data_IF_870646760419
#
_entry.id   IF_870646760419
#
_cell.length_a   1.000
_cell.length_b   1.000
_cell.length_c   1.000
_cell.angle_alpha   90.00
_cell.angle_beta   90.00
_cell.angle_gamma   90.00
#
_symmetry.space_group_name_H-M   'P 1'
#
loop_
_entity.id
_entity.type
_entity.pdbx_description
1 polymer ?
#
# COMPACT_ATOMS: atom_id res chain seq x y z
N UNK A 1 54.70 -17.91 53.21
CA UNK A 1 53.96 -16.13 52.73
C UNK A 1 53.39 -16.75 51.80
N UNK A 2 52.30 -17.47 52.22
CA UNK A 2 50.63 -18.00 51.51
C UNK A 2 49.92 -17.37 51.59
N UNK A 3 49.23 -16.28 50.89
CA UNK A 3 47.85 -15.79 51.13
C UNK A 3 46.28 -17.03 50.95
N UNK A 4 45.36 -16.92 51.62
CA UNK A 4 44.42 -18.27 51.72
C UNK A 4 44.01 -18.33 50.64
N UNK A 5 44.21 -19.79 49.95
CA UNK A 5 43.18 -20.34 49.04
C UNK A 5 41.97 -20.37 48.74
N UNK A 6 41.29 -20.67 50.05
CA UNK A 6 39.96 -20.86 50.07
C UNK A 6 39.28 -19.30 50.13
N UNK A 7 39.37 -18.29 50.39
CA UNK A 7 39.09 -17.08 50.52
C UNK A 7 39.10 -16.69 48.73
N UNK A 8 39.81 -17.01 48.15
CA UNK A 8 39.69 -17.08 46.55
C UNK A 8 38.76 -18.18 46.00
N UNK A 9 38.84 -18.94 46.33
CA UNK A 9 37.49 -20.10 45.33
C UNK A 9 36.27 -19.61 46.46
N UNK A 10 36.07 -18.95 47.55
CA UNK A 10 34.42 -18.57 47.81
C UNK A 10 34.03 -17.16 46.60
N UNK A 11 34.93 -16.19 46.52
CA UNK A 11 35.02 -15.15 45.84
C UNK A 11 34.87 -15.42 44.48
N UNK A 12 35.59 -16.21 43.87
CA UNK A 12 35.65 -16.47 42.02
C UNK A 12 34.01 -17.44 41.96
N UNK A 13 33.85 -17.95 42.92
CA UNK A 13 32.37 -19.10 42.73
C UNK A 13 31.04 -18.10 42.95
N UNK A 14 31.35 -16.83 44.00
CA UNK A 14 30.22 -15.85 43.86
C UNK A 14 30.15 -15.01 42.75
N UNK A 15 31.63 -14.71 42.09
CA UNK A 15 31.13 -13.98 41.28
C UNK A 15 30.92 -14.59 40.13
N UNK A 16 31.03 -15.92 39.85
CA UNK A 16 30.89 -16.94 38.66
C UNK A 16 29.08 -17.08 38.49
N UNK A 17 28.63 -17.46 39.94
CA UNK A 17 26.90 -17.02 39.94
C UNK A 17 26.46 -15.76 39.88
N UNK A 18 26.85 -14.46 40.00
CA UNK A 18 26.50 -13.30 40.14
C UNK A 18 26.44 -13.16 38.24
N UNK A 19 27.67 -13.25 37.67
CA UNK A 19 27.51 -12.99 36.60
C UNK A 19 26.90 -14.10 35.61
N UNK A 20 26.56 -15.66 36.02
CA UNK A 20 25.79 -16.08 35.68
C UNK A 20 23.96 -15.91 35.23
N UNK A 21 23.79 -15.05 37.19
CA UNK A 21 22.55 -14.51 36.90
C UNK A 21 22.01 -12.96 35.90
N UNK A 22 23.57 -12.39 36.20
CA UNK A 22 23.35 -11.11 35.20
C UNK A 22 22.88 -11.72 33.75
N UNK A 23 23.84 -12.72 33.44
CA UNK A 23 24.08 -12.88 31.92
C UNK A 23 22.64 -13.84 31.97
N UNK A 24 21.76 -14.65 32.48
CA UNK A 24 20.78 -14.84 32.40
C UNK A 24 19.54 -13.83 31.93
N UNK A 25 19.85 -12.21 33.20
CA UNK A 25 18.76 -11.46 33.24
C UNK A 25 18.83 -10.69 31.51
N UNK A 26 20.42 -10.68 31.10
CA UNK A 26 20.51 -9.85 30.07
C UNK A 26 19.73 -10.50 28.76
N UNK A 27 19.69 -12.04 28.92
CA UNK A 27 19.09 -12.97 27.86
C UNK A 27 17.83 -12.65 28.08
N UNK A 28 17.27 -12.77 28.84
CA UNK A 28 16.21 -12.78 28.73
C UNK A 28 15.03 -11.42 28.07
N UNK A 29 16.26 -10.33 28.54
CA UNK A 29 15.50 -9.06 27.94
C UNK A 29 16.29 -9.06 26.55
N UNK A 30 17.16 -9.58 26.02
CA UNK A 30 17.36 -9.50 24.68
C UNK A 30 16.06 -10.28 23.96
N UNK A 31 16.09 -11.59 24.53
CA UNK A 31 14.49 -12.35 24.09
C UNK A 31 13.87 -11.53 24.06
N UNK A 32 13.12 -10.71 24.81
CA UNK A 32 11.59 -9.78 25.44
C UNK A 32 11.95 -8.61 23.96
N UNK A 33 12.73 -8.21 23.44
CA UNK A 33 13.03 -6.83 22.70
C UNK A 33 13.10 -7.49 21.17
N UNK A 34 13.65 -8.97 21.61
CA UNK A 34 13.22 -9.69 19.97
C UNK A 34 11.43 -10.04 19.61
N UNK A 35 11.19 -10.45 20.94
CA UNK A 35 9.69 -10.86 20.43
C UNK A 35 8.79 -9.87 20.04
N UNK A 36 9.06 -8.78 20.87
CA UNK A 36 8.44 -7.24 20.74
C UNK A 36 8.93 -7.13 19.64
N UNK A 37 9.75 -7.12 18.62
CA UNK A 37 10.64 -6.19 17.93
C UNK A 37 9.79 -7.10 16.35
N UNK A 38 9.76 -8.36 16.61
CA UNK A 38 8.86 -9.64 15.83
C UNK A 38 7.08 -8.80 15.45
N UNK A 39 6.69 -8.81 16.86
CA UNK A 39 5.37 -8.37 16.96
C UNK A 39 5.58 -6.98 16.22
N UNK A 40 5.89 -6.11 15.99
CA UNK A 40 5.59 -4.53 15.80
C UNK A 40 5.68 -4.74 14.38
N UNK A 41 6.90 -5.33 13.82
CA UNK A 41 7.06 -5.66 12.58
C UNK A 41 6.11 -6.34 11.61
N UNK A 42 5.13 -7.52 12.55
CA UNK A 42 4.04 -8.46 11.76
C UNK A 42 2.66 -7.46 11.84
N UNK A 43 2.52 -6.27 13.15
CA UNK A 43 1.50 -5.57 12.99
C UNK A 43 1.69 -4.79 11.56
N UNK A 44 3.23 -3.96 11.45
CA UNK A 44 2.82 -2.86 10.68
C UNK A 44 2.88 -3.51 9.10
N UNK A 45 2.72 -4.81 9.11
CA UNK A 45 2.80 -5.68 7.92
C UNK A 45 1.46 -5.36 7.80
N UNK A 46 0.62 -6.06 8.64
CA UNK A 46 -1.24 -6.37 8.53
C UNK A 46 -1.37 -4.88 8.46
N UNK A 47 -1.04 -4.18 9.21
CA UNK A 47 -1.41 -2.66 8.99
C UNK A 47 -1.19 -1.45 7.28
N UNK A 48 -0.06 -2.52 6.56
CA UNK A 48 0.27 -1.99 5.60
C UNK A 48 -0.86 -2.34 4.71
N UNK A 49 -1.65 -3.74 4.35
CA UNK A 49 -1.92 -4.89 3.68
C UNK A 49 -3.48 -4.51 4.04
N UNK A 50 -3.99 -4.21 4.77
CA UNK A 50 -4.92 -3.46 5.65
C UNK A 50 -5.78 -1.85 4.46
N UNK A 51 -4.44 -1.29 4.92
CA UNK A 51 -4.14 0.50 3.98
C UNK A 51 -4.41 -0.13 2.39
N UNK A 52 -3.82 -0.96 1.63
CA UNK A 52 -3.83 -1.09 0.31
C UNK A 52 -4.68 -1.76 0.22
N UNK A 53 -5.85 -2.28 1.53
CA UNK A 53 -7.52 -2.98 0.39
C UNK A 53 -8.09 -1.57 0.70
N UNK A 54 -7.90 -0.98 1.39
CA UNK A 54 -8.42 0.59 1.39
C UNK A 54 -8.61 1.46 0.81
N UNK A 55 -7.60 1.75 -0.04
CA UNK A 55 -7.06 2.79 -0.75
C UNK A 55 -7.66 1.83 -2.31
N UNK A 56 -7.27 0.81 -2.51
CA UNK A 56 -7.61 0.06 -3.54
C UNK A 56 -9.33 -0.35 -3.79
N UNK A 57 -9.80 -0.02 -2.32
CA UNK A 57 -11.40 -0.30 -2.84
C UNK A 57 -11.38 1.53 -2.81
N UNK A 58 -11.28 1.75 -2.27
CA UNK A 58 -11.58 3.67 -3.05
C UNK A 58 -11.37 3.86 -4.94
N UNK A 59 -10.15 3.33 -4.94
CA UNK A 59 -9.73 3.43 -6.30
C UNK A 59 -10.87 2.42 -7.05
N UNK A 60 -11.54 1.73 -6.88
CA UNK A 60 -12.59 1.00 -7.33
C UNK A 60 -13.62 2.05 -7.41
N UNK A 61 -14.19 2.37 -6.08
CA UNK A 61 -15.31 3.31 -6.40
C UNK A 61 -15.37 4.35 -6.90
N UNK A 62 -13.88 5.02 -7.13
CA UNK A 62 -13.83 6.49 -7.95
C UNK A 62 -14.08 5.88 -9.74
N UNK A 63 -13.59 4.82 -9.56
CA UNK A 63 -13.10 4.61 -10.94
C UNK A 63 -14.93 4.28 -11.52
N UNK A 64 -15.64 3.40 -10.75
CA UNK A 64 -17.45 3.15 -10.56
C UNK A 64 -17.93 4.53 -11.09
N UNK A 65 -17.76 5.88 -10.25
CA UNK A 65 -17.95 6.96 -10.17
C UNK A 65 -17.80 7.60 -11.40
N UNK A 66 -16.46 7.44 -12.02
CA UNK A 66 -16.37 7.82 -13.39
C UNK A 66 -17.04 7.31 -14.02
N UNK A 67 -17.54 6.20 -14.39
CA UNK A 67 -17.75 5.01 -14.72
C UNK A 67 -19.72 5.71 -15.17
N UNK A 68 -19.89 5.99 -13.97
CA UNK A 68 -21.72 6.10 -14.34
C UNK A 68 -21.77 7.91 -14.57
N UNK A 69 -21.01 8.36 -13.94
CA UNK A 69 -20.98 9.99 -14.40
C UNK A 69 -20.98 9.88 -15.52
N UNK A 70 -19.90 9.59 -16.69
CA UNK A 70 -19.60 9.37 -17.80
C UNK A 70 -20.75 9.23 -18.63
N UNK A 71 -21.16 8.03 -18.10
CA UNK A 71 -22.40 7.32 -18.96
C UNK A 71 -23.61 8.88 -18.60
N UNK A 72 -23.66 8.98 -17.55
CA UNK A 72 -24.97 9.96 -17.86
C UNK A 72 -24.68 11.62 -18.05
N UNK A 73 -23.77 11.93 -18.45
CA UNK A 73 -22.86 13.08 -19.17
C UNK A 73 -23.03 12.73 -20.37
N UNK A 74 -23.05 11.89 -21.19
CA UNK A 74 -23.11 11.24 -22.48
C UNK A 74 -24.21 11.94 -23.30
N UNK A 75 -25.19 12.14 -22.77
CA UNK A 75 -26.21 13.05 -23.62
C UNK A 75 -25.95 14.56 -23.40
N UNK A 76 -26.24 15.79 -25.10
CA UNK A 76 -25.20 16.61 -25.03
C UNK A 76 -25.85 17.76 -23.89
N UNK A 77 -27.35 17.33 -23.67
CA UNK A 77 -28.27 18.62 -22.81
C UNK A 77 -28.06 18.50 -21.78
N UNK A 78 -27.26 17.58 -20.96
CA UNK A 78 -26.99 17.69 -19.54
C UNK A 78 -25.78 17.97 -19.40
N UNK A 79 -24.75 19.07 -20.05
CA UNK A 79 -23.34 19.17 -19.50
C UNK A 79 -22.97 21.05 -19.51
N UNK A 80 -23.10 21.46 -18.55
CA UNK A 80 -22.41 23.14 -18.52
C UNK A 80 -20.66 22.63 -18.77
N UNK A 81 -20.12 23.30 -19.32
CA UNK A 81 -19.15 23.35 -20.19
C UNK A 81 -18.09 24.41 -18.38
N UNK A 82 -18.89 25.40 -17.73
CA UNK A 82 -18.35 26.05 -17.15
C UNK A 82 -17.84 25.55 -15.71
N UNK A 83 -18.36 24.16 -15.74
CA UNK A 83 -17.74 23.41 -14.59
C UNK A 83 -17.25 21.96 -14.61
N UNK A 84 -16.22 22.04 -13.95
CA UNK A 84 -15.11 21.00 -13.90
C UNK A 84 -15.97 19.56 -13.09
N UNK A 85 -16.81 18.71 -14.20
CA UNK A 85 -17.63 17.27 -13.91
C UNK A 85 -16.29 16.82 -12.89
N UNK A 86 -15.42 16.52 -13.01
CA UNK A 86 -14.71 15.44 -12.62
C UNK A 86 -13.42 15.91 -11.73
N UNK A 87 -14.07 16.77 -10.86
CA UNK A 87 -12.48 17.10 -10.50
C UNK A 87 -12.27 16.18 -9.31
N UNK A 88 -13.58 15.85 -8.56
CA UNK A 88 -13.10 14.84 -7.17
C UNK A 88 -12.36 13.59 -7.60
N UNK A 89 -13.16 13.11 -8.58
CA UNK A 89 -12.32 12.25 -9.19
C UNK A 89 -11.13 11.87 -9.71
N UNK A 90 -10.60 13.05 -10.66
CA UNK A 90 -9.76 13.27 -10.85
C UNK A 90 -8.46 13.83 -9.12
N UNK A 91 -8.66 14.15 -8.49
CA UNK A 91 -7.98 14.37 -7.26
C UNK A 91 -8.27 13.03 -6.64
N UNK A 92 -9.23 11.99 -6.97
CA UNK A 92 -9.27 10.96 -5.69
C UNK A 92 -7.79 10.20 -6.69
N UNK A 93 -7.86 9.95 -8.37
CA UNK A 93 -6.88 9.27 -8.81
C UNK A 93 -5.11 9.87 -8.40
N UNK A 94 -5.41 10.99 -8.75
CA UNK A 94 -3.98 11.61 -8.51
C UNK A 94 -3.55 11.21 -7.22
N UNK A 95 -4.49 11.44 -5.58
CA UNK A 95 -3.86 11.01 -4.67
C UNK A 95 -3.62 9.72 -4.59
N UNK A 96 -3.98 8.79 -4.91
CA UNK A 96 -3.52 7.14 -5.02
C UNK A 96 -2.66 7.08 -5.80
N UNK A 97 -2.25 7.39 -7.04
CA UNK A 97 -1.14 7.43 -7.46
C UNK A 97 0.21 8.13 -7.25
N UNK A 98 0.01 8.99 -5.74
CA UNK A 98 1.20 9.67 -5.78
C UNK A 98 1.30 9.32 -4.22
N UNK A 99 0.54 8.11 -3.27
CA UNK A 99 0.76 7.69 -2.42
C UNK A 99 1.67 6.32 -2.54
N UNK A 100 1.89 6.09 -1.33
CA UNK A 100 2.83 4.71 -1.13
C UNK A 100 1.92 3.30 -2.13
N UNK A 101 0.68 3.50 -1.95
CA UNK A 101 -0.32 2.79 -2.69
C UNK A 101 0.24 2.40 -4.35
N UNK A 102 -0.05 3.93 -4.70
CA UNK A 102 0.48 3.81 -6.20
C UNK A 102 1.65 3.59 -6.41
N UNK A 103 2.86 3.67 -5.36
CA UNK A 103 4.00 3.35 -5.54
C UNK A 103 3.96 1.47 -5.44
N UNK A 104 3.70 0.88 -4.84
CA UNK A 104 3.69 -0.13 -4.71
C UNK A 104 2.75 -1.05 -6.14
N UNK A 105 1.39 -0.37 -6.42
CA UNK A 105 0.96 -1.23 -7.39
C UNK A 105 1.82 -1.02 -8.53
N UNK A 106 2.29 0.29 -8.95
CA UNK A 106 3.39 0.37 -10.44
C UNK A 106 4.74 -0.77 -10.19
N UNK A 107 5.61 -0.96 -8.77
CA UNK A 107 5.83 -1.65 -8.94
C UNK A 107 6.33 -3.02 -8.50
N UNK A 108 4.91 -3.88 -7.96
CA UNK A 108 4.21 -4.87 -8.25
C UNK A 108 3.99 -5.18 -10.08
N UNK A 109 3.05 -3.75 -10.42
CA UNK A 109 2.97 -4.64 -11.55
C UNK A 109 4.05 -4.75 -12.83
N UNK A 110 4.70 -4.07 -12.38
CA UNK A 110 6.35 -4.47 -13.25
C UNK A 110 7.04 -5.60 -13.06
N UNK A 111 6.92 -6.10 -11.88
CA UNK A 111 6.96 -7.73 -11.80
C UNK A 111 6.10 -8.78 -12.29
N UNK A 112 4.93 -8.48 -12.64
CA UNK A 112 3.61 -8.91 -12.77
C UNK A 112 2.98 -8.87 -14.31
N UNK A 113 3.99 -8.46 -15.00
CA UNK A 113 3.70 -7.59 -15.83
C UNK A 113 2.63 -9.13 -17.58
N UNK A 114 2.83 -10.06 -17.23
CA UNK A 114 2.52 -11.26 -17.58
C UNK A 114 0.92 -11.38 -17.55
N UNK A 115 0.36 -11.25 -16.32
CA UNK A 115 -0.66 -11.33 -15.61
C UNK A 115 -1.90 -10.52 -16.07
N UNK A 116 -2.01 -9.78 -17.27
CA UNK A 116 -3.20 -8.97 -17.92
C UNK A 116 -2.45 -7.28 -16.99
N UNK A 117 -2.25 -7.01 -16.04
CA UNK A 117 -2.44 -6.03 -15.44
C UNK A 117 -1.08 -4.73 -16.21
N UNK A 118 -0.19 -5.63 -16.93
CA UNK A 118 0.77 -4.52 -17.63
C UNK A 118 0.71 -2.97 -17.92
N UNK A 119 -0.45 -2.85 -17.79
CA UNK A 119 -1.34 -1.46 -18.13
C UNK A 119 -2.09 -0.43 -16.69
N UNK A 120 -1.83 -1.23 -16.11
CA UNK A 120 -2.91 -1.14 -15.56
C UNK A 120 -2.70 0.48 -14.39
N UNK A 121 -1.08 1.13 -14.10
CA UNK A 121 -1.00 2.09 -13.72
C UNK A 121 -0.85 3.27 -14.97
N UNK A 122 -0.35 2.91 -16.04
CA UNK A 122 -0.42 3.59 -17.25
C UNK A 122 -2.10 3.89 -17.50
N UNK A 123 -3.46 3.37 -17.75
CA UNK A 123 -4.58 3.78 -17.77
C UNK A 123 -5.14 4.25 -17.06
N UNK A 124 -4.41 4.06 -15.46
CA UNK A 124 -4.82 4.99 -14.47
C UNK A 124 -4.39 6.98 -14.45
N UNK A 125 -2.89 6.61 -15.09
CA UNK A 125 -2.57 8.27 -15.53
C UNK A 125 -3.38 8.59 -16.54
N UNK A 126 -3.46 7.74 -17.73
CA UNK A 126 -4.46 8.24 -18.50
C UNK A 126 -5.67 8.85 -18.83
N UNK A 127 -6.56 8.38 -17.48
CA UNK A 127 -7.81 8.61 -17.23
C UNK A 127 -7.47 9.95 -16.80
N UNK A 128 -6.81 9.88 -15.61
CA UNK A 128 -6.06 11.82 -15.19
C UNK A 128 -6.35 12.67 -16.24
N UNK A 129 -5.50 12.42 -17.23
CA UNK A 129 -4.93 12.92 -18.70
C UNK A 129 -6.60 13.41 -19.08
N UNK A 130 -7.30 12.37 -19.41
CA UNK A 130 -8.55 13.04 -20.03
C UNK A 130 -9.34 13.44 -19.09
N UNK A 131 -9.65 13.37 -17.99
CA UNK A 131 -10.09 14.37 -17.29
C UNK A 131 -10.06 15.82 -17.09
N UNK A 132 -8.56 16.08 -17.68
CA UNK A 132 -7.80 16.80 -17.39
C UNK A 132 -8.16 17.96 -18.73
N UNK A 133 -8.67 17.12 -19.94
CA UNK A 133 -8.94 17.35 -21.10
C UNK A 133 -10.69 18.43 -20.45
N UNK A 134 -10.60 19.97 -21.57
CA UNK A 134 -12.04 20.10 -21.62
C UNK A 134 -13.03 19.86 -21.94
N UNK A 135 -14.49 19.87 -21.17
CA UNK A 135 -15.50 19.30 -21.66
C UNK A 135 -15.90 19.31 -22.64
N UNK A 136 -15.43 20.20 -23.65
CA UNK A 136 -15.87 20.55 -24.69
C UNK A 136 -15.50 19.54 -25.73
N UNK A 137 -15.08 18.32 -25.65
CA UNK A 137 -15.02 17.11 -26.22
C UNK A 137 -16.46 16.29 -26.49
N UNK A 138 -17.14 16.91 -26.03
CA UNK A 138 -18.87 16.45 -25.48
C UNK A 138 -19.25 14.92 -25.32
N UNK A 139 -20.00 14.14 -25.97
CA UNK A 139 -20.40 12.75 -26.09
C UNK A 139 -19.21 11.96 -26.07
N UNK A 140 -18.48 11.94 -27.18
CA UNK A 140 -17.59 10.97 -27.22
C UNK A 140 -16.31 10.91 -26.02
N UNK A 141 -16.06 12.16 -25.24
CA UNK A 141 -15.17 12.12 -24.71
C UNK A 141 -15.85 11.68 -23.11
N UNK A 142 -16.64 11.41 -22.99
CA UNK A 142 -17.65 10.70 -21.75
C UNK A 142 -17.61 9.16 -22.28
N UNK A 143 -18.39 9.16 -23.17
CA UNK A 143 -17.74 7.59 -23.08
C UNK A 143 -16.70 6.32 -23.03
N UNK A 144 -15.48 7.75 -23.84
CA UNK A 144 -14.34 7.14 -23.79
C UNK A 144 -13.74 6.93 -22.46
N UNK A 145 -14.25 8.15 -21.51
CA UNK A 145 -13.90 7.92 -19.68
C UNK A 145 -14.55 6.81 -19.82
N UNK A 146 -16.10 6.54 -19.74
CA UNK A 146 -16.88 5.70 -19.27
C UNK A 146 -16.32 4.30 -19.14
N UNK A 147 -15.96 4.42 -20.94
CA UNK A 147 -15.04 2.72 -21.21
C UNK A 147 -14.22 2.41 -20.89
N UNK A 148 -13.03 3.21 -20.36
CA UNK A 148 -11.58 3.45 -19.88
C UNK A 148 -11.82 3.09 -18.37
N UNK A 149 -12.61 4.09 -17.43
CA UNK A 149 -12.95 3.60 -16.13
C UNK A 149 -13.47 2.06 -15.65
N UNK A 150 -14.48 1.74 -17.06
CA UNK A 150 -14.99 0.34 -16.72
C UNK A 150 -13.78 -0.85 -16.99
N UNK A 151 -12.93 -0.93 -17.89
CA UNK A 151 -12.47 -1.68 -18.00
C UNK A 151 -10.80 -1.80 -16.76
N UNK A 152 -10.31 -0.34 -16.21
CA UNK A 152 -10.04 -0.26 -15.31
C UNK A 152 -10.39 -0.52 -14.07
N UNK A 153 -11.34 -0.50 -13.85
CA UNK A 153 -12.29 -1.11 -12.59
C UNK A 153 -11.90 -2.58 -12.18
N UNK A 154 -12.11 -3.38 -14.04
CA UNK A 154 -12.61 -4.68 -13.89
C UNK A 154 -10.80 -5.31 -13.40
N UNK A 155 -10.10 -4.60 -13.65
CA UNK A 155 -8.52 -4.88 -13.22
C UNK A 155 -8.42 -4.69 -11.85
N UNK A 156 -8.82 -3.82 -11.79
CA UNK A 156 -8.75 -3.21 -9.95
C UNK A 156 -9.00 -4.36 -9.24
N UNK A 157 -10.54 -4.77 -9.53
CA UNK A 157 -11.58 -5.98 -9.25
C UNK A 157 -10.87 -7.27 -8.95
N UNK A 158 -9.95 -7.91 -10.23
CA UNK A 158 -8.76 -8.47 -10.36
C UNK A 158 -7.60 -8.65 -9.04
N UNK A 159 -7.34 -8.36 -8.49
CA UNK A 159 -6.43 -8.11 -7.74
C UNK A 159 -7.05 -8.94 -6.39
N UNK A 160 -6.54 -9.45 -5.83
CA UNK A 160 -6.41 -10.73 -5.05
C UNK A 160 -5.72 -10.68 -3.35
N UNK A 161 -6.40 -10.99 -2.04
CA UNK A 161 -5.84 -11.07 -0.78
C UNK A 161 -4.13 -11.22 -0.97
N UNK A 162 -3.85 -12.12 -1.60
CA UNK A 162 -2.58 -12.17 -2.33
C UNK A 162 -1.67 -11.20 -3.03
N UNK A 163 -1.91 -10.30 -3.85
CA UNK A 163 -1.57 -9.70 -4.74
C UNK A 163 -1.67 -8.38 -3.90
N UNK A 164 -2.21 -8.00 -2.53
CA UNK A 164 -1.96 -6.87 -1.36
C UNK A 164 -1.10 -7.34 -0.66
N UNK A 165 -0.86 -8.72 -0.38
CA UNK A 165 0.44 -8.88 0.38
C UNK A 165 1.95 -8.81 -0.52
N UNK A 166 1.36 -9.36 -1.30
CA UNK A 166 2.86 -8.83 -2.11
C UNK A 166 3.06 -7.91 -2.49
N UNK A 167 2.37 -6.48 -2.63
CA UNK A 167 2.15 -5.26 -2.81
C UNK A 167 3.56 -4.35 -1.42
N UNK A 168 2.00 -4.98 -0.44
CA UNK A 168 2.53 -4.48 0.75
C UNK A 168 4.62 -5.01 0.99
N UNK A 169 4.86 -6.10 0.81
CA UNK A 169 6.05 -6.63 1.23
C UNK A 169 7.26 -5.80 0.01
N UNK A 170 6.75 -5.03 -1.42
CA UNK A 170 7.76 -4.01 -2.34
C UNK A 170 7.90 -2.97 -1.36
N UNK A 171 7.10 -2.30 -0.18
CA UNK A 171 7.88 -0.96 0.48
C UNK A 171 8.79 -1.22 1.57
N UNK A 172 8.99 -2.66 1.90
CA UNK A 172 9.64 -3.06 2.48
C UNK A 172 11.54 -3.02 2.35
N UNK A 173 11.90 -3.51 0.61
CA UNK A 173 13.23 -3.34 0.05
C UNK A 173 13.47 -2.02 -0.28
#
# INVERSE_FOLDING_TARGET
>A
MDPPEEDFMEHVGYVATLSAAVSGIFALMVGAVAIIAVIIAERAETRAIEQLKVDISRLWMTLHSLRNRGILYTPPEAVNGDIDLFAEEREALHSVLNSPTGFSLYAWQAKHSERGFKTLTADLAGLINLLTLKQDGGQALFNTISIRANKTADLVAALTDHDMAEMAAVVKN
#
